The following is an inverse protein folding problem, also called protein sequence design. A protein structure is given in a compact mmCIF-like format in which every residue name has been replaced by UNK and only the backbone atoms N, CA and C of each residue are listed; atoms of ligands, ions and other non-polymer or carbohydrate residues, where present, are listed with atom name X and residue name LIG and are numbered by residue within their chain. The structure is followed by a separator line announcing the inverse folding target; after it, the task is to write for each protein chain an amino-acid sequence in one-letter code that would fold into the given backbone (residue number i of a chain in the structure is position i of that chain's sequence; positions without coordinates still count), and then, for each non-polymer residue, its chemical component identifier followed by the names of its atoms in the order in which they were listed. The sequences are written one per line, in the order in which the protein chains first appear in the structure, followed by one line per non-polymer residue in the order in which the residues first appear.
data_IF_114922859928
#
_entry.id   IF_114922859928
#
_cell.length_a   1.000
_cell.length_b   1.000
_cell.length_c   1.000
_cell.angle_alpha   90.00
_cell.angle_beta   90.00
_cell.angle_gamma   90.00
#
_symmetry.space_group_name_H-M   'P 1'
#
loop_
_entity.id
_entity.type
_entity.pdbx_description
1 polymer ?
#
# COMPACT_ATOMS: atom_id res chain seq x y z
N UNK A 1 -0.44 18.46 -20.93
CA UNK A 1 -0.55 19.08 -19.66
C UNK A 1 -0.06 18.01 -18.61
N UNK A 2 -0.11 18.30 -17.49
CA UNK A 2 -0.12 17.50 -16.29
C UNK A 2 1.08 16.76 -15.74
N UNK A 3 2.10 17.07 -16.32
CA UNK A 3 3.13 16.07 -15.65
C UNK A 3 3.88 16.18 -14.27
N UNK A 4 4.17 16.14 -13.36
CA UNK A 4 4.93 16.52 -12.03
C UNK A 4 6.22 15.77 -12.01
N UNK A 5 7.50 15.93 -11.68
CA UNK A 5 8.49 15.38 -11.94
C UNK A 5 8.71 14.59 -10.79
N UNK A 6 9.11 13.41 -11.10
CA UNK A 6 9.29 11.94 -9.86
C UNK A 6 9.71 12.70 -8.77
N UNK A 7 10.25 13.41 -8.47
CA UNK A 7 10.92 13.81 -6.84
C UNK A 7 9.89 15.14 -6.75
N UNK A 8 8.63 15.19 -7.04
CA UNK A 8 7.43 15.87 -6.44
C UNK A 8 6.69 14.69 -4.68
N UNK A 9 6.83 14.97 -3.83
CA UNK A 9 6.45 14.17 -2.77
C UNK A 9 5.52 15.30 -1.80
N UNK A 10 4.47 14.47 -1.64
CA UNK A 10 2.90 15.14 -0.85
C UNK A 10 3.54 15.75 0.89
N UNK A 11 3.31 16.75 0.77
CA UNK A 11 3.58 17.25 2.06
C UNK A 11 2.64 16.99 3.25
N UNK A 12 2.86 16.85 4.54
CA UNK A 12 1.87 16.52 5.71
C UNK A 12 2.14 17.11 6.92
N UNK A 13 1.51 17.52 7.38
CA UNK A 13 1.81 18.94 8.77
C UNK A 13 1.28 17.88 10.22
N UNK A 14 1.78 18.15 10.55
CA UNK A 14 1.14 17.38 11.86
C UNK A 14 2.07 18.29 13.20
N UNK A 15 0.89 18.30 14.66
CA UNK A 15 1.54 19.10 15.50
C UNK A 15 3.21 18.77 16.25
N UNK A 16 3.92 19.61 16.66
CA UNK A 16 5.36 19.36 16.98
C UNK A 16 5.42 18.47 17.61
N UNK A 17 5.07 18.15 18.96
CA UNK A 17 4.52 17.07 19.66
C UNK A 17 4.54 15.51 18.98
N UNK A 18 4.06 15.51 17.71
CA UNK A 18 3.45 14.28 17.43
C UNK A 18 4.72 13.86 16.04
N UNK A 19 5.78 14.86 16.02
CA UNK A 19 6.44 15.06 14.83
C UNK A 19 7.54 13.89 14.77
N UNK A 20 8.13 13.42 15.89
CA UNK A 20 8.84 11.92 15.81
C UNK A 20 8.20 10.96 15.99
N UNK A 21 6.86 10.83 15.97
CA UNK A 21 6.07 9.43 15.86
C UNK A 21 5.78 9.85 14.58
N UNK A 22 5.28 10.79 13.90
CA UNK A 22 5.06 10.61 12.40
C UNK A 22 6.34 10.80 11.67
N UNK A 23 7.09 11.23 12.05
CA UNK A 23 8.72 10.31 11.14
C UNK A 23 9.15 9.17 11.44
N UNK A 24 8.70 8.09 12.23
CA UNK A 24 8.99 6.76 12.58
C UNK A 24 7.66 5.93 11.53
N UNK A 25 6.58 6.46 11.54
CA UNK A 25 5.63 6.21 10.45
C UNK A 25 6.31 5.55 8.94
N UNK A 26 6.60 7.01 8.56
CA UNK A 26 7.40 7.49 7.12
C UNK A 26 8.34 6.44 7.12
N UNK A 27 9.30 6.31 7.99
CA UNK A 27 10.28 5.59 7.88
C UNK A 27 10.10 3.86 7.79
N UNK A 28 8.91 3.60 8.18
CA UNK A 28 8.46 2.26 8.40
C UNK A 28 8.09 1.63 6.84
N UNK A 29 7.18 2.92 6.71
CA UNK A 29 6.72 2.46 5.34
C UNK A 29 7.70 3.18 4.16
N UNK A 30 8.54 3.59 4.22
CA UNK A 30 10.03 3.65 3.15
C UNK A 30 10.54 2.31 3.22
N UNK A 31 11.44 1.59 4.40
CA UNK A 31 11.84 0.52 4.65
C UNK A 31 11.20 -0.48 4.30
N UNK A 32 9.60 -0.86 4.73
CA UNK A 32 8.72 -1.65 3.58
C UNK A 32 8.97 -1.95 2.21
N UNK A 33 9.77 -2.70 1.96
CA UNK A 33 9.72 -2.93 0.15
C UNK A 33 7.88 -3.57 0.29
N UNK A 34 7.63 -2.68 -0.70
CA UNK A 34 6.21 -3.33 -0.85
C UNK A 34 5.70 -4.64 -1.77
N UNK A 35 7.19 -5.12 -1.78
CA UNK A 35 7.03 -6.87 -2.46
C UNK A 35 7.11 -7.49 -2.50
N UNK A 36 6.27 -7.90 -1.08
CA UNK A 36 6.23 -9.41 -0.24
C UNK A 36 5.05 -9.99 -0.07
N UNK A 37 4.17 -9.99 -1.35
CA UNK A 37 3.25 -10.06 -1.23
C UNK A 37 2.85 -11.06 -2.67
N UNK A 38 2.58 -12.36 -2.09
CA UNK A 38 2.78 -13.23 -3.28
C UNK A 38 1.12 -13.25 -4.25
N UNK A 39 1.74 -13.49 -5.70
CA UNK A 39 -0.09 -13.42 -6.85
C UNK A 39 -0.72 -14.59 -5.97
N UNK A 40 -1.80 -13.99 -6.02
CA UNK A 40 -3.37 -14.47 -5.60
C UNK A 40 -4.73 -14.38 -6.73
N UNK A 41 -5.03 -15.47 -6.64
CA UNK A 41 -6.46 -15.61 -7.41
C UNK A 41 -7.59 -14.78 -6.87
N UNK A 42 -8.30 -13.99 -7.13
CA UNK A 42 -9.38 -12.97 -6.77
C UNK A 42 -10.94 -14.38 -6.37
N UNK A 43 -11.60 -14.14 -5.38
CA UNK A 43 -12.24 -15.47 -5.08
C UNK A 43 -13.81 -14.71 -5.39
N UNK A 44 -14.15 -13.19 -6.06
CA UNK A 44 -15.15 -12.67 -6.51
C UNK A 44 -14.96 -13.27 -8.16
N UNK A 45 -14.28 -13.42 -8.84
CA UNK A 45 -14.08 -13.63 -10.45
C UNK A 45 -13.32 -14.55 -11.23
N UNK A 46 -11.90 -14.94 -10.69
CA UNK A 46 -10.93 -15.80 -10.67
C UNK A 46 -10.30 -15.24 -11.23
N UNK A 47 -9.97 -14.01 -11.25
CA UNK A 47 -8.59 -13.76 -12.27
C UNK A 47 -7.01 -13.44 -11.34
N UNK A 48 -6.03 -14.04 -12.05
CA UNK A 48 -4.91 -13.85 -11.16
C UNK A 48 -4.21 -12.62 -10.91
N UNK A 49 -4.04 -12.08 -10.04
CA UNK A 49 -3.98 -10.72 -9.59
C UNK A 49 -2.12 -10.84 -8.67
N UNK A 50 -1.33 -9.89 -9.71
CA UNK A 50 -0.42 -9.62 -9.09
C UNK A 50 -0.28 -9.03 -7.30
N UNK A 51 0.74 -9.90 -6.52
CA UNK A 51 0.50 -9.73 -4.92
C UNK A 51 0.45 -8.16 -4.58
N UNK A 52 1.32 -7.38 -5.44
CA UNK A 52 1.26 -5.83 -5.28
C UNK A 52 -0.16 -5.00 -5.58
N UNK A 53 -1.16 -5.74 -5.80
CA UNK A 53 -2.78 -5.11 -5.65
C UNK A 53 -3.43 -5.49 -4.30
N UNK A 54 -3.96 -4.51 -3.19
CA UNK A 54 -4.36 -4.91 -2.38
C UNK A 54 -6.16 -5.03 -2.87
N UNK A 55 -6.44 -5.14 -3.97
CA UNK A 55 -8.01 -5.29 -4.54
C UNK A 55 -7.88 -5.95 -5.79
N UNK A 56 -8.58 -6.79 -6.55
CA UNK A 56 -8.81 -7.20 -7.55
C UNK A 56 -8.89 -6.11 -9.18
N UNK A 57 -8.07 -5.71 -9.94
CA UNK A 57 -8.11 -4.93 -10.80
C UNK A 57 -9.71 -4.96 -11.75
N UNK A 58 -10.17 -6.41 -11.80
CA UNK A 58 -11.63 -6.47 -12.93
C UNK A 58 -12.79 -5.80 -11.80
N UNK A 59 -12.83 -6.83 -10.61
CA UNK A 59 -14.16 -6.55 -10.00
C UNK A 59 -13.88 -6.08 -8.66
N UNK A 60 -13.09 -5.23 -8.52
CA UNK A 60 -12.77 -4.90 -6.55
C UNK A 60 -12.81 -5.29 -6.31
N UNK A 61 -13.27 -6.92 -6.08
CA UNK A 61 -12.98 -7.80 -4.63
C UNK A 61 -11.68 -7.49 -3.72
N UNK A 62 -11.93 -7.25 -2.47
CA UNK A 62 -10.62 -7.17 -1.87
C UNK A 62 -9.47 -8.20 -1.83
N UNK A 63 -8.17 -8.15 -1.45
CA UNK A 63 -7.36 -9.55 -1.29
C UNK A 63 -7.93 -10.03 -0.10
N UNK A 64 -8.51 -11.37 -0.18
CA UNK A 64 -8.24 -11.95 1.24
C UNK A 64 -6.87 -12.14 1.91
N UNK A 65 -7.35 -11.09 3.23
CA UNK A 65 -6.36 -10.50 4.19
C UNK A 65 -5.44 -12.30 4.47
N UNK A 66 -4.54 -12.09 4.76
CA UNK A 66 -3.43 -13.29 5.34
C UNK A 66 -3.74 -13.11 6.80
N UNK A 67 -4.90 -12.05 7.12
CA UNK A 67 -4.38 -11.57 8.99
C UNK A 67 -5.30 -12.72 9.55
N UNK A 68 -5.66 -14.36 8.89
CA UNK A 68 -6.02 -14.98 9.65
C UNK A 68 -4.85 -15.54 10.93
N UNK A 69 -4.51 -15.03 11.55
CA UNK A 69 -3.51 -15.75 12.56
C UNK A 69 -3.80 -14.82 13.98
N UNK A 70 -4.55 -14.60 14.70
CA UNK A 70 -4.80 -14.20 15.86
C UNK A 70 -3.47 -14.75 16.47
#
# INVERSE_FOLDING_TARGET
MGELPANVYPSVWVPLATAEAARKVVRAFEADTLDKAGDWVCPGCGEPIEGVFAACWRCQHERPNDVARR
#
